data_IF_898141229382
#
_entry.id   IF_898141229382
#
_cell.length_a   1.000
_cell.length_b   1.000
_cell.length_c   1.000
_cell.angle_alpha   90.00
_cell.angle_beta   90.00
_cell.angle_gamma   90.00
#
_symmetry.space_group_name_H-M   'P 1'
#
loop_
_entity.id
_entity.type
_entity.pdbx_description
1 polymer ?
#
# COMPACT_ATOMS: atom_id res chain seq x y z
N UNK A 1 10.45 20.07 -18.16
CA UNK A 1 10.31 20.59 -17.08
C UNK A 1 11.09 19.68 -15.71
N UNK A 2 11.94 20.31 -15.14
CA UNK A 2 12.88 20.13 -14.16
C UNK A 2 12.66 20.15 -12.87
N UNK A 3 12.78 19.42 -11.73
CA UNK A 3 12.73 19.71 -10.90
C UNK A 3 13.81 19.85 -9.59
N UNK A 4 14.25 20.06 -8.35
CA UNK A 4 15.15 19.64 -7.84
C UNK A 4 14.46 19.31 -6.75
N UNK A 5 14.70 17.86 -6.20
CA UNK A 5 14.66 17.50 -5.06
C UNK A 5 15.92 17.33 -4.02
N UNK A 6 15.52 18.37 -2.93
CA UNK A 6 16.94 18.29 -2.23
C UNK A 6 16.89 17.38 -0.34
N UNK A 7 17.29 16.56 -0.39
CA UNK A 7 17.58 15.40 0.91
C UNK A 7 18.76 16.01 1.82
N UNK A 8 18.27 16.77 3.08
CA UNK A 8 19.41 16.59 3.49
C UNK A 8 19.75 16.10 4.59
N UNK A 9 20.85 15.46 5.00
CA UNK A 9 21.17 14.18 5.60
C UNK A 9 22.26 14.79 7.06
N UNK A 10 21.92 15.06 8.16
CA UNK A 10 23.01 15.53 9.51
C UNK A 10 23.94 13.80 9.49
N UNK A 11 25.27 14.24 9.41
CA UNK A 11 26.22 12.87 9.55
C UNK A 11 26.19 11.76 8.85
N UNK A 12 25.48 11.33 7.55
CA UNK A 12 25.33 10.62 7.06
C UNK A 12 24.80 10.97 5.49
N UNK A 13 25.45 9.54 4.70
CA UNK A 13 25.37 9.93 3.18
C UNK A 13 24.31 9.15 2.57
N UNK A 14 24.08 9.40 1.44
CA UNK A 14 23.04 8.64 0.28
C UNK A 14 23.81 8.09 -0.67
N UNK A 15 24.09 6.77 -0.55
CA UNK A 15 24.34 6.54 -2.37
C UNK A 15 23.89 6.90 -2.87
N UNK A 16 24.22 7.36 -4.39
CA UNK A 16 22.99 6.96 -5.66
C UNK A 16 22.25 6.05 -5.74
N UNK A 17 23.12 4.65 -5.77
CA UNK A 17 22.64 3.65 -5.95
C UNK A 17 21.76 3.24 -5.07
N UNK A 18 21.49 3.64 -3.51
CA UNK A 18 20.07 3.71 -2.41
C UNK A 18 18.76 4.83 -3.36
N UNK A 19 19.19 6.15 -3.48
CA UNK A 19 18.85 7.21 -3.57
C UNK A 19 17.82 7.04 -4.57
N UNK A 20 18.66 6.72 -5.98
CA UNK A 20 18.20 6.66 -7.29
C UNK A 20 17.07 5.61 -7.66
N UNK A 21 17.22 4.37 -6.98
CA UNK A 21 15.33 3.48 -7.22
C UNK A 21 14.26 4.39 -6.20
N UNK A 22 14.52 5.11 -5.04
CA UNK A 22 13.55 5.41 -3.84
C UNK A 22 12.82 6.53 -5.33
N UNK A 23 13.59 8.01 -5.44
CA UNK A 23 13.11 8.85 -6.38
C UNK A 23 12.71 8.25 -7.72
N UNK A 24 12.73 7.26 -8.33
CA UNK A 24 12.06 6.57 -9.41
C UNK A 24 10.86 5.76 -8.76
N UNK A 25 11.06 5.51 -7.85
CA UNK A 25 9.80 5.10 -7.40
C UNK A 25 8.50 5.59 -6.81
N UNK A 26 8.83 7.10 -6.79
CA UNK A 26 7.54 8.02 -6.85
C UNK A 26 7.10 8.41 -7.80
N UNK A 27 7.85 7.88 -9.37
CA UNK A 27 7.21 8.05 -10.80
C UNK A 27 8.40 9.67 -11.63
N UNK A 28 9.55 9.78 -10.63
CA UNK A 28 10.06 10.66 -11.07
C UNK A 28 10.98 9.78 -11.97
N UNK A 29 11.94 10.75 -13.32
CA UNK A 29 13.02 10.08 -13.87
C UNK A 29 14.11 10.89 -13.43
N UNK A 30 15.42 10.60 -12.98
CA UNK A 30 16.04 10.85 -12.45
C UNK A 30 17.33 11.85 -14.18
N UNK A 31 17.51 12.73 -13.82
CA UNK A 31 18.23 13.22 -15.02
C UNK A 31 19.86 13.28 -14.25
N UNK A 32 20.06 14.07 -13.52
CA UNK A 32 21.15 14.19 -12.52
C UNK A 32 21.35 14.48 -11.10
N UNK A 33 22.27 13.77 -9.99
CA UNK A 33 22.61 14.41 -8.97
C UNK A 33 24.18 15.01 -8.58
N UNK A 34 23.71 16.10 -7.74
CA UNK A 34 24.57 17.16 -7.15
C UNK A 34 24.98 16.92 -5.90
N UNK A 35 26.08 16.07 -4.95
CA UNK A 35 25.79 15.68 -3.61
C UNK A 35 26.91 17.32 -3.32
N UNK A 36 26.20 17.90 -2.19
CA UNK A 36 27.46 18.62 -1.40
C UNK A 36 27.63 18.22 -0.25
N UNK A 37 28.77 18.74 0.91
CA UNK A 37 29.09 18.48 1.98
C UNK A 37 29.41 19.95 2.50
N UNK A 38 28.76 20.43 3.55
CA UNK A 38 28.99 21.17 4.44
C UNK A 38 29.41 20.77 5.90
N UNK A 39 30.69 21.45 5.92
CA UNK A 39 31.24 21.03 7.63
C UNK A 39 30.54 22.01 8.36
N UNK A 40 30.25 22.05 9.75
CA UNK A 40 29.72 22.84 10.52
C UNK A 40 30.40 22.45 11.88
N UNK A 41 31.22 21.57 11.82
CA UNK A 41 32.34 21.55 12.98
C UNK A 41 32.80 20.67 12.52
N UNK A 42 34.71 19.88 13.12
CA UNK A 42 35.31 18.88 12.88
C UNK A 42 34.16 17.45 13.27
N UNK A 43 33.19 17.28 13.65
CA UNK A 43 32.62 15.99 13.60
C UNK A 43 31.08 16.33 13.56
N UNK A 44 30.83 17.64 12.58
CA UNK A 44 29.22 18.01 12.50
C UNK A 44 29.79 18.34 10.87
N UNK A 45 28.68 17.61 10.33
CA UNK A 45 28.75 17.85 8.67
C UNK A 45 27.13 17.75 8.28
N UNK A 46 26.86 18.40 7.51
CA UNK A 46 25.50 18.76 6.59
C UNK A 46 25.57 17.46 4.97
N UNK A 47 25.23 16.35 4.84
CA UNK A 47 25.24 16.15 3.56
C UNK A 47 23.74 16.31 2.36
N UNK A 48 23.93 17.08 1.46
CA UNK A 48 23.04 17.33 0.77
C UNK A 48 23.41 16.62 -0.39
N UNK A 49 21.92 15.72 -1.40
CA UNK A 49 21.90 15.26 -2.25
C UNK A 49 20.68 15.55 -3.03
N UNK A 50 21.19 16.77 -4.15
CA UNK A 50 20.32 17.16 -4.91
C UNK A 50 20.24 16.92 -6.19
N UNK A 51 18.86 16.24 -6.33
CA UNK A 51 18.71 15.49 -7.28
C UNK A 51 17.35 15.86 -8.39
N UNK A 52 18.07 16.13 -9.40
CA UNK A 52 17.69 17.00 -10.62
C UNK A 52 16.84 15.92 -11.48
N UNK A 53 15.26 15.98 -11.67
CA UNK A 53 14.22 15.11 -12.11
C UNK A 53 13.35 15.40 -12.84
N UNK A 54 13.02 14.68 -13.92
CA UNK A 54 12.08 15.44 -14.96
C UNK A 54 10.83 14.78 -14.32
N UNK A 55 9.67 15.70 -14.38
CA UNK A 55 7.96 15.29 -13.82
C UNK A 55 7.46 14.48 -15.35
N UNK A 56 6.69 13.91 -14.72
CA UNK A 56 5.57 13.42 -16.15
C UNK A 56 5.00 14.38 -15.94
N UNK A 57 4.66 14.91 -18.01
CA UNK A 57 3.63 15.98 -18.25
C UNK A 57 2.70 15.81 -17.82
N UNK A 58 1.51 14.47 -17.58
CA UNK A 58 0.54 14.68 -16.86
C UNK A 58 0.26 14.76 -15.46
N UNK A 59 1.25 15.82 -14.66
CA UNK A 59 1.14 15.60 -13.23
C UNK A 59 1.59 17.34 -12.90
N UNK A 60 1.80 17.74 -14.26
CA UNK A 60 2.39 19.20 -14.12
C UNK A 60 1.29 19.98 -13.27
N UNK A 61 0.06 19.61 -14.09
CA UNK A 61 -0.76 20.48 -13.11
C UNK A 61 -0.93 20.55 -11.39
N UNK A 62 -0.85 18.66 -10.70
CA UNK A 62 -0.93 18.38 -10.12
C UNK A 62 0.01 19.31 -8.94
N UNK A 63 1.13 19.56 -9.03
CA UNK A 63 2.26 19.20 -8.33
C UNK A 63 2.52 20.99 -7.89
N UNK A 64 1.60 22.08 -8.42
CA UNK A 64 1.37 22.86 -7.58
C UNK A 64 0.45 22.50 -6.35
N UNK A 65 -0.35 21.80 -6.18
CA UNK A 65 -1.24 21.44 -4.70
C UNK A 65 0.06 21.56 -4.15
N UNK A 66 -0.20 22.26 -2.52
CA UNK A 66 0.64 21.86 -1.61
C UNK A 66 0.44 21.18 -0.92
N UNK A 67 -0.44 21.01 -0.78
CA UNK A 67 -1.47 19.40 0.14
C UNK A 67 -0.04 17.98 -0.62
N UNK A 68 -0.25 17.91 -2.21
CA UNK A 68 -0.01 17.21 -2.65
C UNK A 68 2.15 17.18 -2.36
N UNK A 69 2.29 18.70 -2.22
CA UNK A 69 3.92 18.47 -2.24
C UNK A 69 4.42 18.02 -0.94
N UNK A 70 3.54 18.62 0.70
CA UNK A 70 3.96 18.13 1.24
C UNK A 70 3.58 16.38 1.76
N UNK A 71 2.69 15.54 1.16
CA UNK A 71 2.82 14.55 1.15
C UNK A 71 3.60 13.66 0.45
N UNK A 72 4.27 14.70 -0.47
CA UNK A 72 5.11 13.79 -1.28
C UNK A 72 6.57 13.82 -0.30
N UNK A 73 7.18 15.04 0.21
CA UNK A 73 8.19 15.04 0.68
C UNK A 73 8.10 13.95 2.18
N UNK A 74 6.81 14.23 3.02
CA UNK A 74 6.52 13.01 3.92
C UNK A 74 6.97 11.95 3.10
N UNK A 75 6.58 11.15 2.42
CA UNK A 75 6.77 10.12 1.99
C UNK A 75 7.99 9.53 1.31
N UNK A 76 8.82 10.70 0.61
CA UNK A 76 10.13 10.48 0.14
C UNK A 76 11.02 10.06 1.72
N UNK A 77 10.95 11.15 2.65
CA UNK A 77 11.44 11.08 3.54
C UNK A 77 11.13 9.55 4.43
N UNK A 78 9.76 9.20 4.25
CA UNK A 78 10.03 7.46 5.38
C UNK A 78 9.62 6.52 4.51
N UNK A 79 10.54 6.72 3.06
CA UNK A 79 11.21 5.22 1.95
C UNK A 79 12.97 5.87 1.99
N UNK A 80 13.31 6.76 2.37
CA UNK A 80 14.85 7.29 3.06
C UNK A 80 15.14 6.98 4.13
N UNK A 81 14.18 7.17 5.32
CA UNK A 81 14.37 6.36 7.14
C UNK A 81 13.44 4.86 7.03
N UNK A 82 13.36 4.18 5.75
CA UNK A 82 12.85 3.15 5.57
C UNK A 82 11.58 2.67 7.01
N UNK A 83 11.03 3.67 6.89
CA UNK A 83 9.52 3.42 7.36
C UNK A 83 8.36 3.09 6.63
N UNK A 84 8.27 3.20 5.73
CA UNK A 84 7.71 2.23 4.31
C UNK A 84 8.82 1.69 3.44
N UNK A 85 7.69 0.73 2.75
CA UNK A 85 8.67 0.22 1.15
C UNK A 85 8.50 1.25 0.28
N UNK A 86 10.05 0.95 -0.12
CA UNK A 86 10.37 1.64 -1.61
C UNK A 86 10.24 1.00 -2.34
N UNK A 87 9.04 0.81 -3.23
CA UNK A 87 8.55 0.23 -4.56
C UNK A 87 7.65 0.74 -5.25
N UNK A 88 7.32 0.57 -6.59
CA UNK A 88 6.65 1.48 -7.39
C UNK A 88 5.07 1.77 -7.44
N UNK A 89 4.81 1.30 -5.56
CA UNK A 89 3.35 1.45 -5.48
C UNK A 89 3.31 3.32 -5.01
N UNK A 90 4.29 3.06 -4.58
CA UNK A 90 4.72 5.17 -4.29
C UNK A 90 4.41 6.44 -4.96
N UNK A 91 4.42 5.64 -6.94
CA UNK A 91 3.61 6.66 -7.64
C UNK A 91 2.62 6.69 -7.14
N UNK A 92 1.87 6.30 -6.84
CA UNK A 92 0.24 6.46 -6.26
C UNK A 92 0.43 7.77 -5.11
N UNK A 93 1.23 8.33 -4.64
CA UNK A 93 1.42 9.38 -4.28
C UNK A 93 1.25 10.62 -5.38
N UNK A 94 1.71 11.06 -6.43
CA UNK A 94 1.85 11.78 -7.56
C UNK A 94 0.52 11.03 -7.89
N UNK A 95 0.64 10.47 -8.54
CA UNK A 95 -0.76 9.98 -9.62
C UNK A 95 -2.22 9.69 -8.93
N UNK A 96 -2.08 9.16 -7.69
CA UNK A 96 -3.57 9.16 -7.01
C UNK A 96 -3.82 10.18 -5.94
N UNK A 97 -2.96 11.19 -5.49
CA UNK A 97 -2.78 11.78 -4.21
C UNK A 97 -2.67 11.17 -2.88
N UNK A 98 -2.25 10.02 -2.99
CA UNK A 98 -2.41 9.24 -1.51
C UNK A 98 -0.97 9.99 -0.47
N UNK A 99 -1.25 9.58 0.13
CA UNK A 99 0.09 9.68 1.73
C UNK A 99 0.18 8.58 1.65
N UNK A 100 1.77 8.33 2.04
CA UNK A 100 2.67 7.31 2.08
C UNK A 100 1.61 6.21 3.02
N UNK A 101 0.82 6.39 3.83
CA UNK A 101 0.33 5.65 4.52
C UNK A 101 -0.96 4.86 3.72
N UNK A 102 -1.44 6.08 3.33
CA UNK A 102 -2.75 5.38 2.42
C UNK A 102 -2.03 4.30 1.39
N UNK A 103 -1.11 4.49 0.63
CA UNK A 103 -0.11 3.82 -0.24
C UNK A 103 -0.01 2.54 0.42
N UNK A 104 0.44 1.97 2.54
CA UNK A 104 0.71 1.26 2.81
C UNK A 104 -0.54 0.26 3.20
N UNK A 105 -1.81 0.71 3.11
CA UNK A 105 -3.10 0.34 2.91
C UNK A 105 -3.10 -0.62 0.95
N UNK A 106 -2.79 0.27 0.43
CA UNK A 106 -3.13 -0.39 -0.72
C UNK A 106 -1.74 -1.32 -0.99
N UNK A 107 -1.23 -1.34 -0.81
CA UNK A 107 0.11 -2.01 -0.46
C UNK A 107 -0.41 -3.56 0.15
N UNK A 108 -1.03 -3.17 1.67
CA UNK A 108 -1.29 -4.30 2.35
C UNK A 108 -2.59 -5.46 1.48
N UNK A 109 -3.43 -4.26 0.53
CA UNK A 109 -4.40 -5.03 -0.23
C UNK A 109 -3.54 -5.80 -1.08
N UNK A 110 -2.76 -5.58 -1.81
CA UNK A 110 -2.26 -6.03 -3.04
C UNK A 110 -1.50 -7.37 -2.60
N UNK A 111 -0.32 -7.22 -1.21
CA UNK A 111 -0.18 -8.40 -0.71
C UNK A 111 -1.15 -9.95 -0.39
N UNK A 112 -2.03 -9.54 0.29
CA UNK A 112 -3.20 -10.08 0.45
C UNK A 112 -3.95 -10.63 -0.74
N UNK A 113 -3.98 -10.04 -2.22
CA UNK A 113 -4.37 -10.48 -3.04
C UNK A 113 -3.46 -11.85 -3.68
N UNK A 114 -2.18 -11.25 -3.48
CA UNK A 114 -1.18 -12.18 -4.03
C UNK A 114 -1.48 -13.91 -3.16
N UNK A 115 -2.10 -13.94 -2.17
CA UNK A 115 -2.08 -14.99 -1.19
C UNK A 115 -3.73 -15.73 -1.73
N UNK A 116 -4.43 -15.36 -2.66
CA UNK A 116 -5.48 -15.35 -3.68
C UNK A 116 -5.57 -16.18 -4.19
N UNK A 117 -6.61 -17.19 -5.55
CA UNK A 117 -6.21 -18.27 -5.96
C UNK A 117 -6.52 -16.52 -7.50
N UNK A 118 -6.21 -15.49 -7.38
CA UNK A 118 -5.65 -14.64 -9.01
C UNK A 118 -4.90 -15.03 -8.95
N UNK A 119 -4.78 -15.54 -11.01
CA UNK A 119 -3.52 -15.84 -11.73
C UNK A 119 -2.14 -14.55 -11.63
N UNK A 120 -2.11 -13.91 -11.11
CA UNK A 120 -1.18 -12.77 -11.25
C UNK A 120 -0.31 -12.72 -10.41
N UNK A 121 0.79 -12.24 -10.72
CA UNK A 121 1.80 -11.95 -9.73
C UNK A 121 1.66 -10.63 -8.82
N UNK A 122 2.31 -10.36 -7.49
CA UNK A 122 1.98 -9.00 -7.25
C UNK A 122 2.76 -8.10 -7.66
N UNK A 123 3.57 -7.95 -8.83
CA UNK A 123 4.51 -7.12 -9.31
C UNK A 123 3.42 -6.68 -10.58
N UNK A 124 2.44 -7.27 -11.14
CA UNK A 124 1.35 -7.10 -12.21
C UNK A 124 0.10 -6.44 -11.61
N UNK A 125 -0.23 -6.94 -10.24
CA UNK A 125 -1.06 -5.94 -9.44
C UNK A 125 -1.03 -4.84 -9.29
N UNK A 126 0.09 -4.62 -9.02
CA UNK A 126 0.30 -3.27 -8.53
C UNK A 126 0.29 -2.48 -9.39
N UNK A 127 1.18 -2.85 -10.84
CA UNK A 127 1.23 -2.19 -12.31
C UNK A 127 -0.39 -1.79 -12.34
N UNK A 128 -1.46 -2.90 -12.44
CA UNK A 128 -2.79 -2.16 -12.62
C UNK A 128 -3.14 -1.41 -12.14
N UNK A 129 -2.76 -1.34 -10.04
CA UNK A 129 -3.60 -0.20 -10.29
C UNK A 129 -3.14 0.99 -9.73
N UNK A 130 -1.42 1.08 -10.10
CA UNK A 130 -0.84 2.52 -10.55
C UNK A 130 -1.41 3.35 -11.75
N UNK A 131 -1.96 2.36 -12.89
CA UNK A 131 -2.05 1.94 -13.83
C UNK A 131 -3.71 3.52 -14.00
N UNK A 132 -4.31 2.70 -12.72
CA UNK A 132 -5.99 2.83 -12.34
C UNK A 132 -5.46 3.59 -10.96
N UNK A 133 -4.70 4.31 -10.92
CA UNK A 133 -4.62 5.84 -9.77
C UNK A 133 -5.90 6.19 -9.38
N UNK A 134 -6.67 6.69 -9.96
CA UNK A 134 -8.09 7.11 -9.71
C UNK A 134 -8.91 6.27 -8.70
N UNK A 135 -9.25 4.83 -9.89
CA UNK A 135 -9.81 3.52 -8.86
C UNK A 135 -9.02 3.35 -7.49
N UNK A 136 -7.35 3.47 -7.84
CA UNK A 136 -6.63 3.00 -6.23
C UNK A 136 -6.81 4.14 -5.26
N UNK A 137 -7.12 5.60 -5.67
CA UNK A 137 -7.55 6.66 -4.71
C UNK A 137 -9.06 6.32 -4.46
N UNK A 138 -9.90 5.95 -4.91
CA UNK A 138 -11.62 6.16 -4.79
C UNK A 138 -11.45 4.77 -3.57
N UNK A 139 -10.66 3.12 -4.29
CA UNK A 139 -10.71 1.78 -3.14
C UNK A 139 -10.26 2.30 -1.52
N UNK A 140 -9.24 3.63 -1.49
CA UNK A 140 -8.88 3.76 -0.04
C UNK A 140 -10.06 5.22 0.33
N UNK A 141 -10.60 5.61 -0.49
CA UNK A 141 -12.13 6.24 0.07
C UNK A 141 -13.36 5.50 0.53
N UNK A 142 -13.42 4.43 -0.35
CA UNK A 142 -14.65 3.73 0.59
C UNK A 142 -14.45 3.16 1.26
N UNK A 143 -12.51 2.68 1.88
CA UNK A 143 -12.22 2.48 2.87
C UNK A 143 -12.19 2.93 4.36
N UNK A 144 -11.69 4.58 3.45
CA UNK A 144 -11.88 5.61 4.59
C UNK A 144 -13.62 5.97 4.97
N UNK A 145 -14.62 5.63 4.33
CA UNK A 145 -15.76 6.08 4.48
C UNK A 145 -16.91 5.16 5.74
N UNK A 146 -15.94 3.72 4.98
CA UNK A 146 -16.46 2.52 6.24
C UNK A 146 -15.88 2.32 7.52
N UNK A 147 -14.43 2.91 7.41
CA UNK A 147 -14.22 2.59 8.68
C UNK A 147 -13.53 3.85 9.73
N UNK A 148 -13.82 4.99 8.81
CA UNK A 148 -12.90 6.64 9.55
C UNK A 148 -13.58 6.70 10.82
N UNK A 149 -13.08 6.97 12.05
CA UNK A 149 -14.04 7.26 13.48
C UNK A 149 -15.14 8.38 13.38
N UNK A 150 -14.69 9.27 12.55
CA UNK A 150 -15.08 10.83 11.90
C UNK A 150 -15.88 10.81 11.18
N UNK A 151 -15.65 10.39 10.30
CA UNK A 151 -16.93 10.21 9.22
C UNK A 151 -17.29 9.06 8.42
N UNK A 152 -17.47 8.13 9.52
CA UNK A 152 -18.62 7.13 9.02
C UNK A 152 -19.76 7.46 8.51
N UNK A 153 -20.24 7.43 7.08
CA UNK A 153 -21.07 7.22 6.29
C UNK A 153 -22.55 5.80 5.74
N UNK A 154 -22.83 5.33 5.51
CA UNK A 154 -23.39 4.28 4.95
C UNK A 154 -23.57 5.25 3.56
N UNK A 155 -24.35 6.79 3.39
CA UNK A 155 -24.80 7.00 2.21
C UNK A 155 -23.15 6.76 1.20
N UNK A 156 -22.23 7.61 1.61
CA UNK A 156 -20.81 7.80 0.90
C UNK A 156 -20.20 6.15 0.92
N UNK A 157 -20.51 5.68 1.76
CA UNK A 157 -20.24 4.11 1.24
C UNK A 157 -20.79 3.89 -0.09
N UNK A 158 -22.11 3.55 -0.39
CA UNK A 158 -22.83 3.64 -1.35
C UNK A 158 -22.56 4.28 -2.48
N UNK A 159 -22.63 5.56 -2.61
CA UNK A 159 -22.24 6.69 -3.50
C UNK A 159 -20.22 6.18 -4.37
N UNK A 160 -19.46 5.83 -3.31
CA UNK A 160 -18.14 5.42 -3.63
C UNK A 160 -18.23 4.06 -4.21
N UNK A 161 -19.29 3.54 -3.86
CA UNK A 161 -19.15 1.63 -4.44
C UNK A 161 -20.15 1.86 -5.95
N UNK A 162 -20.48 2.69 -6.34
CA UNK A 162 -21.47 3.13 -7.50
C UNK A 162 -20.57 3.86 -8.73
N UNK A 163 -19.25 5.05 -7.73
CA UNK A 163 -18.53 5.68 -9.06
C UNK A 163 -17.25 4.42 -9.04
N UNK A 164 -16.57 3.40 -8.02
CA UNK A 164 -15.52 2.55 -8.60
C UNK A 164 -16.72 1.66 -9.29
N UNK A 165 -17.49 1.04 -9.32
CA UNK A 165 -18.79 0.30 -10.74
C UNK A 165 -18.49 0.84 -11.94
N UNK A 166 -19.11 2.24 -11.66
CA UNK A 166 -19.05 2.92 -13.62
C UNK A 166 -17.73 2.77 -13.52
N UNK A 167 -16.53 3.05 -12.81
CA UNK A 167 -14.69 3.14 -13.42
C UNK A 167 -14.94 2.13 -13.93
N UNK A 168 -14.99 0.85 -13.54
CA UNK A 168 -14.80 -1.15 -13.90
C UNK A 168 -15.24 -0.83 -15.12
N UNK A 169 -16.23 -0.67 -15.37
CA UNK A 169 -17.49 -0.91 -16.28
C UNK A 169 -16.81 -0.38 -18.03
N UNK A 170 -15.18 0.34 -17.61
CA UNK A 170 -15.20 1.21 -18.48
C UNK A 170 -13.40 0.49 -18.70
N UNK A 171 -13.04 -0.19 -18.39
CA UNK A 171 -12.12 -1.47 -18.41
C UNK A 171 -12.23 -2.42 -19.54
N UNK A 172 -11.07 -2.33 -20.22
CA UNK A 172 -11.46 -2.98 -21.73
C UNK A 172 -10.48 -4.36 -21.66
N UNK A 173 -9.83 -4.37 -20.99
CA UNK A 173 -8.63 -5.32 -20.63
C UNK A 173 -9.02 -6.01 -19.27
N UNK A 174 -9.27 -7.59 -19.71
CA UNK A 174 -10.25 -8.92 -19.03
C UNK A 174 -8.94 -8.66 -17.47
N UNK A 175 -7.87 -8.70 -17.73
CA UNK A 175 -6.96 -9.18 -16.65
C UNK A 175 -7.18 -7.96 -15.22
N UNK A 176 -6.95 -6.81 -16.10
CA UNK A 176 -7.19 -5.64 -15.56
C UNK A 176 -8.53 -5.30 -14.21
N UNK A 177 -9.76 -5.69 -15.59
CA UNK A 177 -10.96 -5.91 -14.83
C UNK A 177 -10.71 -6.86 -13.77
N UNK A 178 -10.31 -8.15 -13.48
CA UNK A 178 -10.58 -9.11 -12.72
C UNK A 178 -9.65 -8.65 -11.48
N UNK A 179 -8.09 -7.96 -12.04
CA UNK A 179 -7.65 -7.40 -10.67
C UNK A 179 -8.42 -6.35 -9.92
N UNK A 180 -8.86 -5.38 -10.82
CA UNK A 180 -9.33 -4.21 -10.31
C UNK A 180 -11.07 -4.64 -9.26
N UNK A 181 -11.60 -5.75 -9.85
CA UNK A 181 -12.98 -6.41 -8.96
C UNK A 181 -12.33 -6.98 -8.18
N UNK A 182 -11.09 -7.84 -8.17
CA UNK A 182 -11.09 -8.43 -6.48
C UNK A 182 -10.46 -7.36 -5.75
N UNK A 183 -9.22 -6.52 -5.50
CA UNK A 183 -8.99 -5.55 -5.29
C UNK A 183 -10.70 -4.50 -4.39
N UNK A 184 -11.26 -4.27 -5.61
CA UNK A 184 -12.84 -3.45 -4.52
C UNK A 184 -13.52 -4.43 -3.74
N UNK A 185 -13.34 -6.34 -3.92
CA UNK A 185 -14.15 -7.22 -3.43
C UNK A 185 -13.30 -7.23 -1.51
N UNK A 186 -12.17 -7.38 -1.78
CA UNK A 186 -11.21 -7.19 -0.53
C UNK A 186 -11.78 -6.10 0.34
N UNK A 187 -11.58 -4.69 -0.51
CA UNK A 187 -12.13 -3.88 0.66
C UNK A 187 -13.88 -4.19 1.07
N UNK A 188 -14.86 -4.14 -0.28
CA UNK A 188 -16.52 -4.76 0.13
C UNK A 188 -16.44 -5.64 1.76
N UNK A 189 -15.40 -6.61 1.79
CA UNK A 189 -15.18 -7.89 2.29
C UNK A 189 -14.63 -7.45 4.19
N UNK A 190 -14.21 -6.00 4.38
CA UNK A 190 -13.32 -5.85 5.04
C UNK A 190 -14.68 -5.91 6.05
N UNK A 191 -14.24 -5.58 7.62
CA UNK A 191 -15.34 -5.58 8.51
C UNK A 191 -14.68 -4.84 9.81
N UNK A 192 -13.13 -5.39 9.57
CA UNK A 192 -12.36 -4.62 11.21
C UNK A 192 -11.22 -4.45 10.40
N UNK A 193 -10.71 -2.62 11.15
CA UNK A 193 -8.82 -2.47 11.08
C UNK A 193 -8.73 -2.17 11.89
N UNK A 194 -7.37 -1.74 12.41
CA UNK A 194 -6.40 -1.28 13.31
C UNK A 194 -6.00 0.08 12.28
N UNK A 195 -6.19 0.16 11.16
CA UNK A 195 -5.42 1.39 10.24
C UNK A 195 -5.32 3.19 11.19
N UNK A 196 -6.78 2.89 12.11
CA UNK A 196 -7.00 4.49 12.82
C UNK A 196 -6.33 4.69 14.53
N UNK A 197 -5.94 2.79 14.34
CA UNK A 197 -5.29 2.90 16.62
C UNK A 197 -4.06 3.44 15.95
N UNK A 198 -3.99 4.79 17.22
CA UNK A 198 -2.04 5.25 17.49
C UNK A 198 -1.84 4.46 18.55
N UNK A 199 -0.62 4.54 18.74
CA UNK A 199 0.18 4.21 20.35
C UNK A 199 0.16 4.97 20.96
N UNK A 200 0.62 5.24 22.54
CA UNK A 200 0.34 6.57 23.40
C UNK A 200 1.62 7.43 23.05
N UNK A 201 2.41 7.31 22.39
CA UNK A 201 3.17 8.61 21.63
C UNK A 201 1.92 9.57 20.45
N UNK A 202 1.04 9.18 20.45
CA UNK A 202 0.25 9.65 19.04
C UNK A 202 0.58 8.33 17.76
N UNK A 203 2.08 8.49 17.65
CA UNK A 203 1.88 7.18 16.38
C UNK A 203 1.26 6.25 15.48
N UNK A 204 1.33 5.93 14.71
CA UNK A 204 0.22 5.00 13.80
C UNK A 204 0.97 3.57 14.42
N UNK A 205 0.86 2.69 14.61
CA UNK A 205 1.00 1.19 14.64
C UNK A 205 1.70 1.13 13.60
N UNK A 206 3.14 0.35 13.81
CA UNK A 206 3.75 0.06 12.53
C UNK A 206 3.38 -1.33 11.56
N UNK A 207 2.05 -1.76 12.12
CA UNK A 207 1.32 -2.38 11.29
C UNK A 207 0.06 -2.16 10.86
N UNK A 208 -0.43 -2.98 9.57
CA UNK A 208 -1.77 -2.50 9.31
C UNK A 208 -2.46 -3.76 9.66
N UNK A 209 -3.37 -4.14 10.20
CA UNK A 209 -4.57 -5.69 9.44
C UNK A 209 -5.95 -5.35 9.59
N UNK A 210 -6.67 -6.16 9.06
CA UNK A 210 -7.91 -6.08 8.55
C UNK A 210 -8.77 -7.73 8.24
N UNK A 211 -9.55 -7.36 9.11
CA UNK A 211 -10.56 -8.93 9.37
C UNK A 211 -11.70 -8.81 7.89
N UNK A 212 -11.43 -9.96 7.10
CA UNK A 212 -12.11 -10.15 6.27
C UNK A 212 -13.77 -11.08 6.20
N UNK A 213 -14.47 -11.18 5.78
CA UNK A 213 -15.68 -12.12 5.69
C UNK A 213 -15.31 -12.86 4.59
N UNK A 214 -14.66 -13.62 4.58
CA UNK A 214 -14.03 -14.78 3.37
C UNK A 214 -14.95 -14.71 2.18
N UNK A 215 -16.43 -15.17 2.32
CA UNK A 215 -17.02 -15.64 1.13
C UNK A 215 -17.25 -14.26 0.45
N UNK A 216 -16.68 -12.73 0.69
CA UNK A 216 -17.29 -12.00 -0.01
C UNK A 216 -16.17 -11.66 -0.98
N UNK A 217 -14.99 -12.16 -0.60
CA UNK A 217 -13.64 -12.12 -1.21
C UNK A 217 -13.49 -12.96 -2.41
N UNK A 218 -13.58 -11.91 -3.55
CA UNK A 218 -13.11 -12.82 -4.95
C UNK A 218 -11.98 -13.63 -5.66
N UNK A 219 -11.93 -14.77 -5.41
CA UNK A 219 -10.82 -16.05 -5.89
C UNK A 219 -10.29 -16.46 -5.18
N UNK A 220 -10.83 -16.24 -4.16
CA UNK A 220 -10.90 -17.59 -2.49
C UNK A 220 -11.15 -19.15 -3.06
N UNK A 221 -9.66 -20.06 -2.32
CA UNK A 221 -10.03 -21.17 -3.31
C UNK A 221 -10.73 -21.93 -1.81
N UNK A 222 -11.91 -22.85 -1.83
CA UNK A 222 -12.33 -23.57 -0.91
C UNK A 222 -12.01 -24.69 -0.11
N UNK A 223 -12.40 -24.79 1.16
CA UNK A 223 -13.44 -24.20 2.02
C UNK A 223 -13.34 -22.85 2.14
N UNK A 224 -14.38 -22.05 2.54
CA UNK A 224 -13.91 -20.62 2.86
C UNK A 224 -14.03 -20.53 4.28
N UNK A 225 -13.10 -20.08 5.25
CA UNK A 225 -13.12 -19.88 6.15
C UNK A 225 -14.21 -19.26 6.60
N UNK A 226 -14.56 -18.71 7.72
CA UNK A 226 -15.94 -17.48 8.08
C UNK A 226 -15.10 -16.23 8.03
N UNK A 227 -14.03 -15.99 8.52
CA UNK A 227 -13.36 -14.83 8.81
C UNK A 227 -11.70 -14.90 8.20
N UNK A 228 -11.23 -13.77 7.58
CA UNK A 228 -9.71 -14.09 7.63
C UNK A 228 -9.11 -12.87 8.27
N UNK A 229 -7.81 -12.76 9.42
CA UNK A 229 -7.40 -11.66 9.33
C UNK A 229 -6.04 -11.76 8.70
N UNK A 230 -5.66 -10.43 8.13
CA UNK A 230 -4.26 -10.30 7.51
C UNK A 230 -3.80 -9.02 7.84
N UNK A 231 -2.29 -9.19 8.24
CA UNK A 231 -1.68 -8.24 8.75
C UNK A 231 -0.29 -7.67 7.62
N UNK A 232 -0.37 -6.62 7.55
CA UNK A 232 0.66 -6.02 6.50
C UNK A 232 1.83 -5.43 7.73
N UNK A 233 3.15 -5.58 7.64
CA UNK A 233 4.03 -4.46 7.40
C UNK A 233 5.40 -4.39 7.47
N UNK A 234 6.30 -3.69 7.13
CA UNK A 234 7.93 -4.02 6.84
C UNK A 234 8.40 -4.90 6.90
N UNK A 235 7.98 -5.91 7.85
CA UNK A 235 8.96 -6.67 8.87
C UNK A 235 8.60 -8.10 8.40
N UNK A 236 7.43 -8.20 8.18
CA UNK A 236 6.57 -9.51 8.09
C UNK A 236 5.10 -9.51 7.53
N UNK A 237 4.52 -10.59 7.12
CA UNK A 237 3.66 -10.67 6.62
C UNK A 237 2.62 -11.72 7.44
N UNK A 238 1.35 -11.88 8.00
CA UNK A 238 0.81 -12.64 8.46
C UNK A 238 -0.54 -12.95 7.76
N UNK A 239 -1.30 -14.24 8.46
CA UNK A 239 -2.48 -14.51 8.10
C UNK A 239 -3.28 -15.22 9.30
N UNK A 240 -4.78 -14.82 9.95
CA UNK A 240 -5.59 -15.83 10.22
C UNK A 240 -6.27 -16.51 10.16
N UNK A 241 -7.01 -17.41 9.46
CA UNK A 241 -8.09 -18.09 8.80
C UNK A 241 -8.67 -18.68 9.98
N UNK A 242 -10.21 -18.46 10.46
CA UNK A 242 -11.21 -18.73 11.15
C UNK A 242 -12.07 -19.59 10.66
N UNK A 243 -12.31 -20.55 11.03
CA UNK A 243 -13.00 -21.78 10.24
C UNK A 243 -14.39 -21.52 10.66
N UNK A 244 -14.75 -21.15 12.01
CA UNK A 244 -16.07 -21.54 13.18
C UNK A 244 -15.99 -20.58 13.98
N UNK A 245 -17.26 -20.50 14.49
CA UNK A 245 -17.47 -19.79 16.00
C UNK A 245 -16.40 -19.23 16.62
N UNK A 246 -15.68 -20.82 17.18
CA UNK A 246 -14.62 -21.01 18.14
C UNK A 246 -13.51 -20.57 17.27
N UNK A 247 -12.67 -19.65 18.07
CA UNK A 247 -11.27 -19.73 17.45
C UNK A 247 -10.06 -20.51 18.27
N UNK A 248 -9.64 -21.48 17.24
CA UNK A 248 -8.31 -22.41 17.70
C UNK A 248 -7.14 -22.04 17.38
N UNK A 249 -5.99 -21.61 17.64
CA UNK A 249 -4.50 -20.79 17.59
C UNK A 249 -3.24 -21.90 17.70
N UNK A 250 -2.71 -21.50 17.06
CA UNK A 250 -1.26 -21.75 16.92
C UNK A 250 -0.42 -20.98 16.54
N UNK A 251 1.24 -20.70 16.57
CA UNK A 251 1.80 -19.89 16.37
C UNK A 251 2.70 -20.52 14.57
N UNK A 252 2.72 -20.19 13.84
CA UNK A 252 3.71 -20.95 12.83
C UNK A 252 4.50 -19.76 11.66
N UNK A 253 6.00 -19.81 11.77
CA UNK A 253 6.62 -19.10 10.72
C UNK A 253 6.41 -20.12 9.62
N UNK A 254 6.47 -19.03 8.43
CA UNK A 254 6.70 -19.91 7.44
C UNK A 254 7.76 -18.67 6.06
N UNK A 255 7.93 -19.78 5.68
CA UNK A 255 9.13 -19.50 4.12
C UNK A 255 8.35 -19.34 3.47
N UNK A 256 7.12 -19.62 3.44
CA UNK A 256 6.44 -19.70 1.57
C UNK A 256 5.88 -17.79 1.84
N UNK A 257 6.49 -17.18 1.45
CA UNK A 257 6.09 -15.55 0.98
C UNK A 257 4.74 -15.65 0.27
N UNK A 258 5.03 -16.43 -0.70
CA UNK A 258 3.80 -16.08 -1.88
C UNK A 258 2.70 -16.73 -1.99
N UNK A 259 2.60 -18.28 -0.65
CA UNK A 259 1.33 -19.34 -1.03
C UNK A 259 1.29 -19.42 0.85
N UNK A 260 1.30 -18.66 1.84
CA UNK A 260 1.29 -19.32 3.26
C UNK A 260 0.07 -19.50 3.79
N UNK A 261 -1.03 -18.54 3.00
CA UNK A 261 -2.61 -18.93 3.21
C UNK A 261 -2.66 -20.18 2.59
N UNK A 262 -2.37 -20.33 1.69
CA UNK A 262 -2.41 -21.98 1.45
C UNK A 262 -1.95 -23.09 2.33
N UNK A 263 -0.94 -22.78 2.84
CA UNK A 263 -0.55 -23.53 3.67
C UNK A 263 -1.17 -23.62 5.25
N UNK A 264 -1.20 -22.30 5.53
CA UNK A 264 -2.82 -22.27 6.69
C UNK A 264 -4.08 -23.21 6.64
N UNK A 265 -4.35 -22.60 5.14
CA UNK A 265 -5.74 -23.21 4.77
C UNK A 265 -5.60 -25.05 4.98
N UNK A 266 -4.47 -25.55 4.34
CA UNK A 266 -4.43 -26.73 4.75
C UNK A 266 -4.45 -27.51 5.87
N UNK A 267 -4.05 -26.55 6.63
CA UNK A 267 -3.97 -27.29 8.16
C UNK A 267 -5.69 -26.77 8.80
N UNK A 268 -6.32 -25.55 8.82
CA UNK A 268 -7.78 -25.59 8.81
C UNK A 268 -8.71 -26.82 8.32
N UNK A 269 -8.22 -26.85 7.12
CA UNK A 269 -8.86 -28.08 6.85
C UNK A 269 -8.60 -29.66 7.30
N UNK A 270 -7.55 -29.67 7.79
CA UNK A 270 -7.28 -30.93 8.16
C UNK A 270 -8.27 -30.81 9.93
N UNK A 271 -8.25 -29.84 10.27
CA UNK A 271 -8.89 -29.79 11.68
C UNK A 271 -10.45 -29.69 11.38
N UNK A 272 -11.12 -29.53 10.47
CA UNK A 272 -12.32 -29.03 10.32
C UNK A 272 -13.12 -30.82 10.11
N UNK A 273 -12.06 -31.87 9.64
CA UNK A 273 -12.90 -33.58 9.18
C UNK A 273 -12.34 -34.12 10.23
N UNK A 274 -12.43 -33.65 11.43
CA UNK A 274 -12.15 -34.39 13.08
C UNK A 274 -13.56 -34.15 14.23
#
# INVERSE_FOLDING_TARGET
>A
NIWQIKLLRYNDTVSLSRGLPIIENFGFKLLDEKPYKIKLSQDEKIYICDFGVEVPAGLLSKINDPELIEKLKTAIVAAFTRQIESDSLNKLVLHGGLSARQVSLIRGIVKYMAQTNLPFSASYISDCLKKYANISGQLFGLFEAKFCPRHHSAVQVSEIQQLITAELNKVENIAEDQILKAAFSVVNAMLRTNYYQTLADGTHKPYISFKLESAKVLNLPKPYPLYEVFVYSLRFEAIHLRGGKVARGGLRWSDRKEDFRTEVLGLVKAQMVK
#
